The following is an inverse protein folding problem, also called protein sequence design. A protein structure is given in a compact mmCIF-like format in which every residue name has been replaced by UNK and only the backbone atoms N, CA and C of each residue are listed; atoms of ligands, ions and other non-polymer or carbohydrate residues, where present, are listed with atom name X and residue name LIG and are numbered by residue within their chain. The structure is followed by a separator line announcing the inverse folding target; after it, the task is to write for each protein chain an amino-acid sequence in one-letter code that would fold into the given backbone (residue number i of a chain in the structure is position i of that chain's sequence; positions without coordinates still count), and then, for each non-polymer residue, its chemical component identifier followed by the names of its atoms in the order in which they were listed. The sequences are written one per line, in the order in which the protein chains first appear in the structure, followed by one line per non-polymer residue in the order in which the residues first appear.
data_IF_833403121122
#
_entry.id   IF_833403121122
#
_cell.length_a   1.000
_cell.length_b   1.000
_cell.length_c   1.000
_cell.angle_alpha   90.00
_cell.angle_beta   90.00
_cell.angle_gamma   90.00
#
_symmetry.space_group_name_H-M   'P 1'
#
loop_
_entity.id
_entity.type
_entity.pdbx_description
1 polymer ?
#
# COMPACT_ATOMS: atom_id res chain seq x y z
N UNK A 1 3.91 24.01 0.08
CA UNK A 1 4.41 22.74 0.69
C UNK A 1 3.77 21.33 -0.22
N UNK A 2 4.41 21.02 -1.29
CA UNK A 2 4.12 20.14 -2.05
C UNK A 2 4.43 18.71 -1.23
N UNK A 3 3.83 18.44 -0.55
CA UNK A 3 4.50 17.20 0.01
C UNK A 3 4.91 15.65 -0.74
N UNK A 4 3.40 15.90 -1.74
CA UNK A 4 3.13 14.43 -2.61
C UNK A 4 3.99 15.06 -4.53
N UNK A 5 5.06 14.49 -4.30
CA UNK A 5 5.51 14.83 -5.32
C UNK A 5 6.34 13.68 -6.09
N UNK A 6 6.68 13.78 -7.49
CA UNK A 6 7.89 12.82 -8.11
C UNK A 6 8.68 12.14 -7.06
N UNK A 7 9.51 13.72 -6.87
CA UNK A 7 10.77 13.99 -6.12
C UNK A 7 10.74 13.29 -4.62
N UNK A 8 9.74 13.07 -4.26
CA UNK A 8 9.70 12.42 -3.12
C UNK A 8 8.53 11.50 -2.80
N UNK A 9 7.26 11.10 -2.45
CA UNK A 9 6.20 9.83 -2.61
C UNK A 9 5.07 10.07 -2.42
N UNK A 10 3.87 9.67 -3.15
CA UNK A 10 2.94 10.02 -2.96
C UNK A 10 1.83 9.49 -1.51
N UNK A 11 2.23 8.40 -1.51
CA UNK A 11 1.97 7.69 -0.14
C UNK A 11 2.97 6.95 0.55
N UNK A 12 3.03 7.43 2.34
CA UNK A 12 3.91 6.71 2.37
C UNK A 12 3.87 5.07 2.79
N UNK A 13 4.87 4.54 3.25
CA UNK A 13 4.73 3.21 3.58
C UNK A 13 3.36 2.87 4.62
N UNK A 14 3.31 4.11 5.30
CA UNK A 14 3.04 3.62 6.91
C UNK A 14 1.37 3.93 6.30
N UNK A 15 0.66 4.75 5.21
CA UNK A 15 -0.42 5.18 4.86
C UNK A 15 -0.78 3.67 3.83
N UNK A 16 0.33 3.25 3.16
CA UNK A 16 -0.11 2.13 2.65
C UNK A 16 -0.49 0.82 3.22
N UNK A 17 -0.06 0.10 4.48
CA UNK A 17 -0.06 -0.63 5.31
C UNK A 17 -1.57 0.06 6.38
N UNK A 18 -1.56 1.22 5.97
CA UNK A 18 -3.31 1.96 6.57
C UNK A 18 -4.46 1.02 5.93
N UNK A 19 -3.64 1.87 4.40
CA UNK A 19 -4.95 1.59 3.32
C UNK A 19 -5.03 0.17 3.23
N UNK A 20 -3.76 -0.49 3.12
CA UNK A 20 -3.89 -2.14 3.14
C UNK A 20 -4.95 -2.53 4.21
N UNK A 21 -4.90 -2.43 4.99
CA UNK A 21 -5.60 -2.87 6.32
C UNK A 21 -6.75 -2.34 6.48
N UNK A 22 -7.54 -0.98 6.04
CA UNK A 22 -8.63 -0.92 6.06
C UNK A 22 -9.14 -1.69 4.67
N UNK A 23 -8.76 -1.82 3.42
CA UNK A 23 -8.81 -2.72 2.51
C UNK A 23 -9.79 -4.62 2.79
N UNK A 24 -8.26 -4.29 3.91
CA UNK A 24 -8.29 -5.70 4.10
C UNK A 24 -9.72 -6.20 5.23
N UNK A 25 -10.72 -4.98 5.80
CA UNK A 25 -11.60 -4.98 6.71
C UNK A 25 -12.76 -4.86 5.78
N UNK A 26 -12.80 -4.42 4.64
CA UNK A 26 -14.12 -4.40 3.57
C UNK A 26 -13.85 -4.70 2.45
N UNK A 27 -13.89 -6.05 2.39
CA UNK A 27 -13.43 -7.03 0.90
C UNK A 27 -14.82 -6.77 0.32
N UNK A 28 -14.58 -6.72 -1.34
CA UNK A 28 -15.70 -6.81 -1.82
C UNK A 28 -15.97 -7.99 -2.81
N UNK A 29 -17.33 -8.41 -2.57
CA UNK A 29 -17.68 -9.33 -2.57
C UNK A 29 -17.93 -9.97 -4.45
N UNK A 30 -17.22 -10.65 -4.84
CA UNK A 30 -17.01 -11.82 -6.14
C UNK A 30 -17.68 -13.01 -6.66
N UNK A 31 -18.48 -13.15 -6.85
CA UNK A 31 -19.17 -14.44 -7.71
C UNK A 31 -17.70 -15.52 -8.57
N UNK A 32 -16.89 -14.43 -8.90
CA UNK A 32 -15.88 -15.51 -10.03
C UNK A 32 -14.80 -15.37 -9.28
N UNK A 33 -14.41 -15.49 -7.89
CA UNK A 33 -13.78 -15.46 -7.09
C UNK A 33 -13.60 -17.07 -6.19
N UNK A 34 -12.87 -17.95 -6.22
CA UNK A 34 -12.81 -19.22 -5.70
C UNK A 34 -13.06 -19.31 -4.22
N UNK A 35 -12.69 -17.95 -3.31
CA UNK A 35 -13.59 -17.22 -2.13
C UNK A 35 -14.30 -16.78 -1.92
N UNK A 36 -15.01 -16.23 -3.20
CA UNK A 36 -15.98 -15.26 -3.18
C UNK A 36 -15.83 -13.49 -2.88
N UNK A 37 -14.32 -13.46 -2.96
CA UNK A 37 -14.39 -12.03 -2.68
C UNK A 37 -12.69 -11.55 -3.26
N UNK A 38 -12.74 -10.36 -3.87
CA UNK A 38 -11.52 -10.15 -4.93
C UNK A 38 -11.03 -8.57 -4.55
N UNK A 39 -9.90 -8.15 -3.80
CA UNK A 39 -9.93 -6.84 -3.61
C UNK A 39 -11.31 -6.10 -2.32
N UNK A 40 -11.01 -5.13 -2.85
CA UNK A 40 -11.56 -4.15 -2.27
C UNK A 40 -12.12 -2.83 -2.90
N UNK A 41 -13.80 -2.59 -2.66
CA UNK A 41 -13.64 -0.53 -3.18
C UNK A 41 -13.27 -0.23 -2.54
N UNK A 42 -12.94 -0.03 -1.12
CA UNK A 42 -12.35 0.61 -0.21
C UNK A 42 -11.40 1.64 -0.30
N UNK A 43 -11.88 2.78 -0.77
CA UNK A 43 -10.08 4.40 -1.25
C UNK A 43 -10.04 4.95 -0.26
N UNK A 44 -8.77 5.25 -0.29
CA UNK A 44 -8.08 6.26 0.57
C UNK A 44 -7.77 7.79 0.15
N UNK A 45 -8.58 8.44 0.51
CA UNK A 45 -8.24 10.01 0.04
C UNK A 45 -7.17 10.94 0.76
N UNK A 46 -6.15 11.64 0.14
CA UNK A 46 -5.11 12.45 0.64
C UNK A 46 -5.36 14.07 0.21
N UNK A 47 -5.69 14.78 1.45
CA UNK A 47 -5.85 16.15 1.10
C UNK A 47 -4.34 16.79 1.58
N UNK A 48 -3.78 17.11 0.18
CA UNK A 48 -2.64 17.85 0.19
C UNK A 48 -2.26 19.15 -0.91
N UNK A 49 -0.97 19.95 -0.52
CA UNK A 49 -1.01 21.05 -1.40
C UNK A 49 -0.69 20.65 -3.19
N UNK A 50 -1.11 21.40 -4.06
CA UNK A 50 -0.36 20.69 -5.24
C UNK A 50 0.32 22.27 -5.60
N UNK A 51 1.34 21.90 -6.85
CA UNK A 51 2.33 22.95 -7.25
C UNK A 51 1.85 24.31 -7.53
N UNK A 52 0.45 24.96 -7.15
CA UNK A 52 0.15 25.80 -7.31
C UNK A 52 0.23 26.25 -5.55
N UNK A 53 0.54 25.33 -4.92
CA UNK A 53 0.01 25.55 -3.18
C UNK A 53 -1.79 26.01 -3.04
N UNK A 54 -2.47 25.11 -3.85
CA UNK A 54 -4.29 25.08 -3.93
C UNK A 54 -4.22 23.98 -2.95
N UNK A 55 -5.38 23.32 -2.93
CA UNK A 55 -5.65 22.45 -2.06
C UNK A 55 -6.12 21.41 -2.99
N UNK A 56 -5.64 20.12 -3.22
CA UNK A 56 -5.80 19.14 -3.75
C UNK A 56 -6.11 17.69 -3.43
N UNK A 57 -6.81 16.88 -3.61
CA UNK A 57 -7.36 15.77 -3.26
C UNK A 57 -6.45 14.20 -4.41
N UNK A 58 -5.98 13.71 -3.27
CA UNK A 58 -5.64 12.15 -4.61
C UNK A 58 -6.23 11.59 -4.16
N UNK A 59 -7.00 10.32 -4.45
CA UNK A 59 -7.15 8.67 -4.11
C UNK A 59 -6.70 7.84 -5.20
N UNK A 60 -6.15 6.88 -3.59
CA UNK A 60 -5.87 6.05 -3.74
C UNK A 60 -6.20 4.34 -3.64
N UNK A 61 -6.29 3.73 -4.38
CA UNK A 61 -6.29 2.01 -3.96
C UNK A 61 -4.82 1.43 -3.57
N UNK A 62 -4.63 0.40 -2.89
CA UNK A 62 -3.69 -0.37 -2.65
C UNK A 62 -3.78 -1.90 -3.73
N UNK A 63 -2.75 -2.56 -4.02
CA UNK A 63 -2.84 -3.57 -5.04
C UNK A 63 -3.60 -5.09 -3.71
N UNK A 64 -3.89 -5.95 -4.50
CA UNK A 64 -4.64 -7.17 -3.53
C UNK A 64 -3.06 -7.76 -2.93
N UNK A 65 -2.30 -7.53 -3.92
CA UNK A 65 -0.50 -7.88 -3.58
C UNK A 65 -0.24 -7.39 -1.74
N UNK A 66 -0.70 -6.14 -1.61
CA UNK A 66 -0.01 -5.44 -0.37
C UNK A 66 -1.20 -5.50 0.15
N UNK A 67 -2.47 -6.19 0.32
CA UNK A 67 -3.31 -6.53 1.00
C UNK A 67 -3.03 -7.73 1.87
N UNK A 68 -2.67 -8.20 0.62
CA UNK A 68 -2.39 -10.22 1.48
C UNK A 68 -0.84 -9.93 2.13
N UNK A 69 0.24 -9.28 1.99
CA UNK A 69 1.41 -9.03 2.54
C UNK A 69 1.06 -8.26 3.98
N UNK A 70 0.13 -7.20 4.25
CA UNK A 70 -0.29 -6.88 5.29
C UNK A 70 -0.79 -7.51 6.61
N UNK A 71 -1.96 -8.18 5.40
CA UNK A 71 -2.90 -8.98 6.36
C UNK A 71 -1.79 -10.15 6.93
N UNK A 72 -0.87 -10.86 6.01
CA UNK A 72 0.20 -11.79 6.56
C UNK A 72 1.21 -11.63 7.38
N UNK A 73 1.08 -10.49 7.58
CA UNK A 73 2.18 -9.57 8.83
C UNK A 73 3.46 -10.03 8.26
N UNK A 74 3.76 -9.66 6.84
CA UNK A 74 5.15 -9.41 5.74
C UNK A 74 5.51 -8.55 5.71
N UNK A 75 4.77 -7.17 5.39
CA UNK A 75 5.00 -5.93 5.02
C UNK A 75 5.17 -5.14 6.35
N UNK A 76 6.07 -4.22 6.91
CA UNK A 76 5.41 -2.96 7.95
C UNK A 76 6.34 -1.93 7.05
N UNK A 77 5.70 -0.75 7.73
CA UNK A 77 6.50 0.63 7.19
C UNK A 77 7.95 0.90 8.39
N UNK A 78 8.46 1.76 7.22
CA UNK A 78 9.68 1.94 8.36
C UNK A 78 9.90 3.03 8.71
N UNK A 79 10.78 3.30 9.60
CA UNK A 79 10.79 4.92 10.60
C UNK A 79 11.61 5.91 9.81
N UNK A 80 12.83 5.41 9.13
CA UNK A 80 13.70 6.75 8.45
C UNK A 80 13.35 6.77 7.21
N UNK A 81 12.62 6.44 6.27
CA UNK A 81 12.33 5.67 4.83
C UNK A 81 11.21 5.98 4.34
N UNK A 82 9.82 7.01 4.58
CA UNK A 82 8.99 6.60 4.57
C UNK A 82 8.16 6.05 3.14
N UNK A 83 9.23 6.23 1.91
CA UNK A 83 9.10 6.01 0.47
C UNK A 83 9.07 4.39 0.98
N UNK A 84 9.82 3.40 1.53
CA UNK A 84 10.24 1.91 1.40
C UNK A 84 9.53 1.25 2.87
N UNK A 85 8.89 0.44 2.24
CA UNK A 85 8.40 -0.75 3.26
C UNK A 85 9.53 -1.99 3.55
N UNK A 86 9.07 -2.75 4.87
CA UNK A 86 10.26 -3.48 5.21
C UNK A 86 9.58 -4.75 5.28
N UNK A 87 10.12 -5.50 4.68
CA UNK A 87 9.73 -7.07 4.49
C UNK A 87 10.64 -7.49 5.39
N UNK A 88 9.39 -8.46 6.38
CA UNK A 88 10.13 -9.28 7.48
C UNK A 88 11.18 -10.17 7.41
N UNK A 89 11.89 -10.81 8.65
CA UNK A 89 12.44 -12.06 8.32
C UNK A 89 11.83 -13.48 9.16
N UNK A 90 12.51 -14.23 8.54
CA UNK A 90 11.12 -15.28 8.70
C UNK A 90 11.93 -15.77 10.53
N UNK A 91 10.56 -15.79 11.12
CA UNK A 91 11.20 -16.31 12.46
C UNK A 91 10.64 -17.75 12.72
N UNK A 92 10.45 -18.19 14.40
CA UNK A 92 10.53 -19.60 14.55
C UNK A 92 8.95 -19.83 14.46
N UNK A 93 8.02 -18.42 14.29
CA UNK A 93 6.63 -18.30 14.58
C UNK A 93 5.92 -18.28 13.36
N UNK A 94 6.95 -17.98 12.25
CA UNK A 94 6.39 -16.98 11.27
C UNK A 94 6.97 -17.50 9.99
N UNK A 95 7.31 -18.13 8.68
CA UNK A 95 7.85 -18.20 7.51
C UNK A 95 7.46 -16.98 6.91
N UNK A 96 8.43 -16.47 6.26
CA UNK A 96 8.03 -14.98 5.30
C UNK A 96 8.89 -15.68 3.95
N UNK A 97 8.33 -15.66 2.92
CA UNK A 97 9.42 -16.18 1.65
C UNK A 97 10.10 -14.91 1.15
N UNK A 98 10.80 -14.82 -0.16
CA UNK A 98 11.74 -13.78 -0.55
C UNK A 98 10.51 -13.02 -1.53
N UNK A 99 10.43 -12.11 -1.33
CA UNK A 99 9.67 -11.25 -2.06
C UNK A 99 10.34 -10.29 -2.94
N UNK A 100 10.31 -10.20 -4.36
CA UNK A 100 10.93 -10.11 -5.24
C UNK A 100 9.44 -8.83 -5.62
N UNK A 101 9.87 -7.43 -6.37
CA UNK A 101 9.00 -6.60 -7.27
C UNK A 101 9.75 -6.51 -8.41
N UNK A 102 9.09 -6.20 -9.70
CA UNK A 102 9.37 -5.70 -10.87
C UNK A 102 9.54 -4.10 -11.27
N UNK A 103 10.80 -3.56 -11.34
CA UNK A 103 11.07 -2.47 -11.51
C UNK A 103 10.59 -1.63 -13.00
N UNK A 104 9.76 -0.82 -13.19
CA UNK A 104 9.54 -0.22 -14.34
C UNK A 104 10.71 0.82 -14.39
N UNK A 105 11.88 0.57 -15.16
CA UNK A 105 12.87 1.52 -15.76
C UNK A 105 12.41 1.65 -16.84
N UNK A 106 12.18 2.87 -17.54
CA UNK A 106 12.43 2.90 -19.01
C UNK A 106 13.70 2.16 -19.38
N UNK A 107 13.21 1.59 -20.95
CA UNK A 107 14.46 1.27 -21.56
C UNK A 107 15.01 2.77 -22.54
#
# INVERSE_FOLDING_TARGET
MTKSSLDTFFLSAEECVTAACLQNLYPNKCRYSSDGCFGSKFVTVVVTGDASNDIHFEAYQVSNQAMVLVRDNILVPTYDAPEFGYVRETTKDQFVPEVFYTNSSPI
#
